data_IF_053479063446
#
_entry.id   IF_053479063446
#
_cell.length_a   1.000
_cell.length_b   1.000
_cell.length_c   1.000
_cell.angle_alpha   90.00
_cell.angle_beta   90.00
_cell.angle_gamma   90.00
#
_symmetry.space_group_name_H-M   'P 1'
#
loop_
_entity.id
_entity.type
_entity.pdbx_description
1 polymer ?
#
# COMPACT_ATOMS: atom_id res chain seq x y z
N UNK A 1 1.98 34.82 55.78
CA UNK A 1 1.14 33.68 55.32
C UNK A 1 1.23 34.35 54.02
N UNK A 2 1.31 35.27 52.66
CA UNK A 2 1.83 35.62 51.59
C UNK A 2 2.39 35.08 50.78
N UNK A 3 3.77 34.94 51.23
CA UNK A 3 5.20 34.53 50.64
C UNK A 3 5.36 32.96 50.27
N UNK A 4 4.73 31.87 51.40
CA UNK A 4 5.28 30.70 50.72
C UNK A 4 4.20 30.25 49.38
N UNK A 5 3.30 30.81 49.21
CA UNK A 5 2.65 30.45 48.29
C UNK A 5 3.24 30.45 46.59
N UNK A 6 4.43 31.48 46.95
CA UNK A 6 5.42 31.62 45.28
C UNK A 6 6.08 31.21 45.05
N UNK A 7 6.58 30.04 45.95
CA UNK A 7 7.44 29.23 45.53
C UNK A 7 7.10 28.04 45.37
N UNK A 8 6.12 27.46 46.46
CA UNK A 8 5.21 26.35 45.24
C UNK A 8 4.18 26.38 44.13
N UNK A 9 4.34 27.42 43.68
CA UNK A 9 3.74 27.74 42.44
C UNK A 9 4.91 27.84 40.89
N UNK A 10 5.96 28.17 41.49
CA UNK A 10 7.41 27.90 40.69
C UNK A 10 7.86 26.69 40.28
N UNK A 11 7.49 25.50 41.35
CA UNK A 11 8.04 24.16 41.41
C UNK A 11 7.06 23.41 40.35
N UNK A 12 6.02 23.87 39.78
CA UNK A 12 4.43 22.88 39.58
C UNK A 12 4.57 23.54 37.78
N UNK A 13 5.34 24.38 37.58
CA UNK A 13 5.62 24.61 35.85
C UNK A 13 6.84 24.49 35.56
N UNK A 14 7.35 23.41 36.09
CA UNK A 14 8.52 22.41 35.35
C UNK A 14 7.22 21.82 34.18
N UNK A 15 7.01 22.52 32.81
CA UNK A 15 6.40 21.97 32.24
C UNK A 15 7.61 20.37 32.01
N UNK A 16 6.85 19.64 31.69
CA UNK A 16 7.98 18.18 31.15
C UNK A 16 8.19 19.07 29.48
N UNK A 17 8.83 19.21 29.45
CA UNK A 17 9.67 19.66 27.91
C UNK A 17 9.71 17.85 27.97
N UNK A 18 8.36 18.00 26.71
CA UNK A 18 8.10 16.75 25.24
C UNK A 18 9.69 16.89 25.02
N UNK A 19 10.51 15.91 25.52
CA UNK A 19 11.96 15.30 24.37
C UNK A 19 11.47 15.38 23.19
N UNK A 20 11.97 16.26 22.22
CA UNK A 20 11.34 16.12 21.30
C UNK A 20 12.16 14.95 20.04
N UNK A 21 11.37 14.23 20.23
CA UNK A 21 11.61 12.71 18.94
C UNK A 21 12.49 13.05 17.84
N UNK A 22 13.47 12.65 17.75
CA UNK A 22 13.90 12.58 16.36
C UNK A 22 14.03 11.08 15.80
N UNK A 23 14.08 11.44 14.20
CA UNK A 23 13.90 9.83 13.54
C UNK A 23 15.36 9.62 13.16
N UNK A 24 16.12 8.37 13.53
CA UNK A 24 17.02 7.49 13.43
C UNK A 24 17.10 6.72 12.36
N UNK A 25 17.69 6.72 12.04
CA UNK A 25 18.26 5.47 10.35
C UNK A 25 19.46 4.75 10.92
N UNK A 26 19.23 3.20 11.14
CA UNK A 26 20.88 2.45 11.50
C UNK A 26 20.79 1.33 10.68
N UNK A 27 21.36 0.95 9.84
CA UNK A 27 21.85 0.24 9.39
C UNK A 27 21.85 -1.08 10.25
N UNK A 28 21.22 -2.40 9.99
CA UNK A 28 20.86 -3.57 10.87
C UNK A 28 21.78 -4.61 9.87
N UNK A 29 21.67 -5.10 9.51
CA UNK A 29 22.72 -5.95 8.39
C UNK A 29 23.05 -5.79 6.63
N UNK A 30 24.10 -6.33 6.21
CA UNK A 30 24.28 -6.21 4.35
C UNK A 30 24.60 -7.49 4.19
N UNK A 31 24.13 -8.20 3.55
CA UNK A 31 24.28 -9.21 2.99
C UNK A 31 25.01 -9.34 1.03
N UNK A 32 25.46 -9.97 0.52
CA UNK A 32 25.21 -9.81 -0.91
C UNK A 32 24.42 -9.47 -2.20
N UNK A 33 22.86 -9.37 -1.34
CA UNK A 33 21.70 -9.32 -1.96
C UNK A 33 20.67 -8.68 -0.71
N UNK A 34 21.12 -8.58 0.59
CA UNK A 34 20.12 -8.24 0.88
C UNK A 34 20.75 -6.80 2.03
N UNK A 35 20.07 -5.98 2.46
CA UNK A 35 20.32 -4.64 3.17
C UNK A 35 19.18 -4.72 3.98
N UNK A 36 19.37 -4.49 5.78
CA UNK A 36 17.95 -4.32 6.40
C UNK A 36 18.64 -3.16 7.00
N UNK A 37 17.48 -1.82 7.11
CA UNK A 37 17.84 -0.66 7.55
C UNK A 37 16.55 -0.65 9.22
N UNK A 38 16.93 -0.17 10.15
CA UNK A 38 15.94 0.51 10.77
C UNK A 38 15.73 1.67 10.87
N UNK A 39 14.35 1.98 11.23
CA UNK A 39 14.34 3.40 11.21
C UNK A 39 13.30 3.76 12.87
N UNK A 40 13.50 4.43 13.02
CA UNK A 40 12.97 4.71 14.77
C UNK A 40 12.99 6.06 15.36
N UNK A 41 11.64 6.30 16.05
CA UNK A 41 11.56 7.53 16.86
C UNK A 41 13.06 6.93 18.30
N UNK A 42 13.70 8.07 18.52
CA UNK A 42 14.63 8.24 19.84
C UNK A 42 14.70 9.75 20.40
N UNK A 43 13.75 9.72 21.11
CA UNK A 43 14.02 11.19 22.32
C UNK A 43 16.02 11.44 22.73
N UNK A 44 16.65 11.74 21.86
CA UNK A 44 18.11 11.41 21.69
C UNK A 44 18.25 13.19 21.87
N UNK A 45 19.40 13.80 22.49
CA UNK A 45 20.56 14.24 22.10
C UNK A 45 21.44 13.62 21.97
N UNK A 46 21.71 14.17 20.26
CA UNK A 46 23.10 13.53 19.87
C UNK A 46 24.50 13.76 20.17
N UNK A 47 25.01 12.58 21.29
CA UNK A 47 26.38 12.66 21.09
C UNK A 47 26.97 13.04 19.93
N UNK A 48 28.20 14.05 20.04
CA UNK A 48 28.35 14.22 18.67
C UNK A 48 29.84 12.96 18.71
N UNK A 49 29.64 12.90 17.52
CA UNK A 49 30.49 11.54 16.56
C UNK A 49 30.80 11.73 15.30
N UNK A 50 31.92 11.39 14.68
CA UNK A 50 32.10 11.74 13.27
C UNK A 50 31.07 10.78 12.23
N UNK A 51 30.59 9.69 13.06
CA UNK A 51 30.14 8.62 12.41
C UNK A 51 28.22 8.94 12.64
N UNK A 52 27.62 9.69 13.04
CA UNK A 52 26.35 10.12 13.69
C UNK A 52 26.08 11.28 12.15
N UNK A 53 25.65 11.51 11.34
CA UNK A 53 25.16 12.66 10.58
C UNK A 53 23.49 13.12 11.22
N UNK A 54 23.44 14.29 11.57
CA UNK A 54 22.20 15.12 11.78
C UNK A 54 22.51 16.29 10.72
N UNK A 55 20.78 15.50 10.32
CA UNK A 55 20.42 16.62 8.76
C UNK A 55 20.08 17.98 9.14
N UNK A 56 20.25 19.14 8.45
CA UNK A 56 19.77 20.84 8.83
C UNK A 56 18.53 20.82 7.99
N UNK A 57 18.35 22.35 7.73
CA UNK A 57 17.09 23.00 6.91
C UNK A 57 15.90 21.85 7.03
N UNK A 58 15.66 21.75 5.89
CA UNK A 58 14.16 21.01 5.81
C UNK A 58 14.29 19.63 6.19
N UNK A 59 15.60 18.93 6.44
CA UNK A 59 15.95 17.74 7.39
C UNK A 59 16.13 17.76 8.38
N UNK A 60 16.00 18.83 9.51
CA UNK A 60 16.11 19.31 10.55
C UNK A 60 15.37 17.90 11.66
N UNK A 61 15.84 16.88 12.24
CA UNK A 61 14.96 16.28 12.98
C UNK A 61 14.67 14.74 12.59
N UNK A 62 16.04 14.35 11.46
CA UNK A 62 16.41 13.32 11.29
C UNK A 62 18.14 12.92 11.20
N UNK A 63 18.47 12.06 12.19
CA UNK A 63 19.64 11.53 12.33
C UNK A 63 19.66 10.11 11.54
N UNK A 64 21.02 9.79 10.96
CA UNK A 64 21.91 8.83 10.31
C UNK A 64 22.92 8.34 11.02
N UNK A 65 23.39 7.24 11.62
CA UNK A 65 23.61 6.66 12.55
C UNK A 65 24.91 5.25 11.87
N UNK A 66 25.88 6.02 11.31
CA UNK A 66 27.11 5.14 10.86
C UNK A 66 27.41 3.81 11.68
N UNK A 67 27.50 4.36 13.03
CA UNK A 67 28.57 3.52 14.06
C UNK A 67 28.22 2.32 14.63
N UNK A 68 26.83 1.59 14.24
CA UNK A 68 26.48 0.41 14.88
C UNK A 68 25.96 -0.27 13.93
N UNK A 69 25.88 -1.88 13.95
CA UNK A 69 25.10 -2.58 13.37
C UNK A 69 24.07 -2.49 14.70
N UNK A 70 23.31 -3.23 13.94
CA UNK A 70 21.90 -3.08 15.38
C UNK A 70 21.66 -4.53 16.06
N UNK A 71 22.77 -4.60 16.74
CA UNK A 71 22.98 -5.67 17.73
C UNK A 71 22.05 -6.03 18.90
N UNK A 72 20.81 -6.78 18.54
CA UNK A 72 19.97 -6.99 19.81
C UNK A 72 18.94 -6.19 19.22
N UNK A 73 18.41 -6.06 18.10
CA UNK A 73 17.29 -5.28 17.63
C UNK A 73 16.08 -5.77 17.71
N UNK A 74 15.00 -5.27 18.33
CA UNK A 74 13.68 -5.84 18.70
C UNK A 74 13.59 -7.18 19.47
N UNK A 75 12.98 -7.51 19.99
CA UNK A 75 12.58 -8.81 20.75
C UNK A 75 11.41 -9.11 20.42
N UNK A 76 10.38 -7.72 20.21
CA UNK A 76 8.98 -8.28 20.44
C UNK A 76 8.73 -8.47 18.74
N UNK A 77 8.00 -9.59 18.28
CA UNK A 77 7.27 -9.09 17.06
C UNK A 77 6.54 -8.12 16.24
N UNK A 78 6.89 -7.97 15.36
CA UNK A 78 5.88 -6.85 14.67
C UNK A 78 4.86 -6.39 14.73
N UNK A 79 4.34 -5.89 14.82
CA UNK A 79 2.70 -5.36 14.84
C UNK A 79 1.99 -5.57 13.67
N UNK A 80 2.70 -5.19 12.61
CA UNK A 80 2.39 -5.41 10.70
C UNK A 80 3.29 -5.72 10.36
N UNK A 81 3.33 -6.22 9.37
CA UNK A 81 4.36 -6.38 7.99
C UNK A 81 3.96 -6.42 6.96
N UNK A 82 4.26 -6.02 5.73
CA UNK A 82 4.41 -5.53 4.20
C UNK A 82 5.20 -5.92 3.44
N UNK A 83 5.22 -6.43 2.13
CA UNK A 83 6.20 -7.12 1.49
C UNK A 83 5.50 -6.79 -0.02
N UNK A 84 6.70 -6.15 -1.13
CA UNK A 84 5.87 -5.71 -2.24
C UNK A 84 7.42 -6.46 -3.07
N UNK A 85 7.05 -6.24 -4.40
CA UNK A 85 8.55 -6.39 -5.24
C UNK A 85 8.50 -4.75 -6.26
N UNK A 86 9.42 -4.88 -6.91
CA UNK A 86 9.95 -4.06 -7.72
C UNK A 86 11.01 -4.62 -8.79
N UNK A 87 11.29 -3.77 -10.05
CA UNK A 87 11.96 -4.27 -10.88
C UNK A 87 13.16 -3.01 -10.75
N UNK A 88 14.01 -3.51 -10.99
CA UNK A 88 15.54 -2.55 -11.02
C UNK A 88 15.84 -2.88 -12.73
N UNK A 89 16.14 -1.71 -12.83
CA UNK A 89 17.27 -1.75 -14.61
C UNK A 89 18.19 -1.06 -13.91
N UNK A 90 19.39 -1.98 -14.49
CA UNK A 90 20.40 -1.46 -14.28
C UNK A 90 20.78 -0.54 -15.78
N UNK A 91 21.35 0.86 -14.87
CA UNK A 91 21.14 1.95 -16.49
C UNK A 91 22.35 1.79 -17.28
N UNK A 92 23.43 1.17 -16.92
CA UNK A 92 24.75 0.52 -17.30
C UNK A 92 24.44 -1.12 -18.34
N UNK A 93 23.47 -1.68 -18.00
CA UNK A 93 23.67 -3.17 -18.60
C UNK A 93 22.02 -3.29 -19.25
N UNK A 94 20.90 -2.08 -18.54
CA UNK A 94 19.57 -2.36 -19.35
C UNK A 94 19.41 -3.76 -18.29
N UNK A 95 20.29 -4.30 -17.15
CA UNK A 95 19.72 -6.04 -17.00
C UNK A 95 18.42 -5.63 -16.00
N UNK A 96 17.03 -6.70 -16.35
CA UNK A 96 15.97 -6.13 -15.16
C UNK A 96 16.79 -7.23 -13.75
N UNK A 97 16.55 -7.18 -12.82
CA UNK A 97 16.51 -7.62 -11.31
C UNK A 97 15.50 -7.57 -10.41
N UNK A 98 14.64 -8.25 -10.14
CA UNK A 98 13.40 -8.45 -9.21
C UNK A 98 14.32 -8.09 -7.49
N UNK A 99 13.55 -7.15 -7.20
CA UNK A 99 13.77 -6.90 -5.49
C UNK A 99 12.21 -6.90 -4.94
N UNK A 100 12.68 -7.24 -3.60
CA UNK A 100 11.45 -7.80 -2.38
C UNK A 100 11.80 -6.42 -1.35
N UNK A 101 10.54 -5.75 -1.27
CA UNK A 101 10.77 -5.16 -0.25
C UNK A 101 9.80 -5.20 0.80
N UNK A 102 10.57 -5.92 2.04
CA UNK A 102 9.97 -6.13 3.16
C UNK A 102 9.63 -4.94 4.12
N UNK A 103 8.50 -4.46 4.75
CA UNK A 103 8.58 -3.93 5.56
C UNK A 103 7.92 -4.06 7.24
N UNK A 104 8.22 -3.72 8.32
CA UNK A 104 7.83 -4.49 9.44
C UNK A 104 7.85 -3.38 10.07
N UNK A 105 6.57 -3.42 11.04
CA UNK A 105 5.84 -1.78 11.48
C UNK A 105 5.44 -2.30 13.37
N UNK A 106 6.63 -1.56 13.86
CA UNK A 106 6.15 -1.03 15.41
C UNK A 106 5.68 -0.15 15.82
N UNK A 107 4.57 0.09 16.83
CA UNK A 107 3.81 0.89 17.19
C UNK A 107 3.86 1.69 18.69
N UNK A 108 3.95 2.96 18.57
CA UNK A 108 3.74 3.00 20.15
C UNK A 108 2.05 2.57 21.20
N UNK A 109 2.93 2.14 22.34
CA UNK A 109 1.99 1.37 23.14
C UNK A 109 0.53 2.12 23.76
N UNK A 110 0.26 3.45 23.23
CA UNK A 110 -0.74 4.06 22.89
C UNK A 110 -2.08 4.06 21.81
N UNK A 111 -0.99 3.47 20.78
CA UNK A 111 -2.01 3.04 19.62
C UNK A 111 -2.93 1.57 19.52
N UNK A 112 -4.20 1.89 19.55
CA UNK A 112 -4.85 0.20 19.73
C UNK A 112 -4.28 -0.35 19.04
N UNK A 113 -4.29 -1.50 19.30
CA UNK A 113 -4.07 -3.08 17.87
C UNK A 113 -5.02 -3.12 16.73
N UNK A 114 -5.95 -2.89 16.72
CA UNK A 114 -7.08 -2.59 15.70
C UNK A 114 -6.55 -1.41 14.87
N UNK A 115 -5.81 0.10 15.43
CA UNK A 115 -6.19 0.59 14.39
C UNK A 115 -4.69 0.25 13.27
N UNK A 116 -3.51 -0.20 14.34
CA UNK A 116 -1.97 -0.62 13.89
C UNK A 116 -1.90 -1.21 11.89
N UNK A 117 -2.98 -1.63 11.57
CA UNK A 117 -3.08 -2.15 10.16
C UNK A 117 -3.30 -1.33 9.10
N UNK A 118 -4.43 -0.58 9.94
CA UNK A 118 -4.66 1.05 8.70
C UNK A 118 -3.82 1.56 8.84
N UNK A 119 -3.59 1.83 10.12
CA UNK A 119 -1.88 2.97 9.72
C UNK A 119 -1.07 2.68 8.74
N UNK A 120 -0.21 1.23 9.10
CA UNK A 120 0.46 0.44 8.30
C UNK A 120 0.48 0.67 6.65
N UNK A 121 -1.35 0.14 6.26
CA UNK A 121 -2.10 -0.29 5.50
C UNK A 121 -1.77 1.59 4.64
N UNK A 122 -2.16 2.40 5.69
CA UNK A 122 -2.33 3.75 4.94
C UNK A 122 -0.50 4.47 4.35
N UNK A 123 0.52 4.22 5.70
CA UNK A 123 1.88 4.39 5.37
C UNK A 123 2.42 4.01 4.21
N UNK A 124 2.36 2.76 3.70
CA UNK A 124 2.45 1.78 2.57
C UNK A 124 1.83 2.84 1.40
N UNK A 125 0.39 2.78 1.56
CA UNK A 125 -0.45 3.47 0.24
C UNK A 125 0.61 4.28 -0.19
N UNK A 126 0.90 5.51 0.45
CA UNK A 126 1.32 6.85 0.08
C UNK A 126 3.21 6.50 0.59
N UNK A 127 3.64 5.72 0.95
CA UNK A 127 5.25 5.56 0.26
C UNK A 127 5.36 5.07 -1.13
N UNK A 128 3.86 4.13 -1.58
CA UNK A 128 4.43 3.64 -3.04
C UNK A 128 3.77 4.02 -4.14
N UNK A 129 2.32 5.07 -3.58
CA UNK A 129 2.28 6.09 -4.37
C UNK A 129 2.91 6.22 -6.08
N UNK A 130 1.61 5.93 -6.87
CA UNK A 130 2.78 6.02 -7.98
C UNK A 130 3.05 7.83 -8.84
N UNK A 131 1.92 8.33 -8.40
CA UNK A 131 2.47 10.05 -8.58
C UNK A 131 3.97 10.21 -8.34
N UNK A 132 4.94 10.03 -7.03
CA UNK A 132 5.77 10.47 -6.44
C UNK A 132 6.40 9.14 -5.79
N UNK A 133 6.36 7.83 -6.49
CA UNK A 133 6.91 6.75 -6.34
C UNK A 133 8.67 6.48 -6.25
N UNK A 134 9.49 6.49 -5.55
CA UNK A 134 10.83 6.66 -5.64
C UNK A 134 11.71 5.97 -6.86
N UNK A 135 12.71 6.76 -7.56
CA UNK A 135 13.03 6.13 -8.44
C UNK A 135 14.23 5.10 -7.98
N UNK A 136 15.05 5.73 -6.93
CA UNK A 136 16.28 5.23 -6.45
C UNK A 136 16.14 4.39 -5.18
N UNK A 137 16.87 4.40 -4.43
CA UNK A 137 17.23 3.82 -3.06
C UNK A 137 17.02 5.00 -2.09
N UNK A 138 17.85 6.20 -2.42
CA UNK A 138 17.92 7.29 -1.40
C UNK A 138 16.43 7.77 -1.59
N UNK A 139 16.20 8.02 -2.36
CA UNK A 139 14.83 8.63 -2.40
C UNK A 139 13.74 8.01 -1.98
N UNK A 140 13.51 6.65 -1.86
CA UNK A 140 12.87 5.42 -1.26
C UNK A 140 12.94 5.59 0.08
N UNK A 141 14.43 5.54 1.10
CA UNK A 141 14.58 5.70 2.02
C UNK A 141 14.52 7.14 2.95
N UNK A 142 14.31 8.15 2.03
CA UNK A 142 14.07 9.76 1.82
C UNK A 142 12.60 9.58 1.96
N UNK A 143 11.99 9.21 1.73
CA UNK A 143 10.33 9.19 1.58
C UNK A 143 9.84 8.46 2.85
N UNK A 144 10.69 7.68 3.25
CA UNK A 144 9.97 6.52 4.53
C UNK A 144 10.24 7.51 5.74
N UNK A 145 11.50 8.30 6.14
CA UNK A 145 11.94 8.84 6.56
C UNK A 145 10.75 10.38 6.84
N UNK A 146 10.64 10.77 6.19
CA UNK A 146 9.94 11.54 6.26
C UNK A 146 8.74 11.61 6.10
N UNK A 147 8.04 10.46 5.75
CA UNK A 147 6.29 9.85 6.06
C UNK A 147 5.87 9.73 7.73
N UNK A 148 7.45 8.81 8.26
CA UNK A 148 7.66 8.73 9.61
C UNK A 148 7.59 10.20 9.82
N UNK A 149 8.98 10.99 10.02
CA UNK A 149 9.00 12.26 10.69
C UNK A 149 8.00 13.74 10.93
N UNK A 150 6.99 13.28 9.64
CA UNK A 150 5.81 14.38 9.91
C UNK A 150 4.42 14.20 9.55
N UNK A 151 4.34 12.55 9.74
CA UNK A 151 2.82 11.67 9.46
C UNK A 151 2.02 11.33 10.01
N UNK A 152 3.84 10.11 10.51
CA UNK A 152 2.93 8.81 11.23
C UNK A 152 3.58 8.83 12.17
N UNK A 153 3.18 9.64 13.67
CA UNK A 153 3.78 10.03 14.45
C UNK A 153 3.37 8.73 15.24
N UNK A 154 2.77 7.89 15.22
CA UNK A 154 2.14 6.38 16.13
C UNK A 154 3.16 5.59 15.87
N UNK A 155 3.81 5.60 14.62
CA UNK A 155 4.80 4.72 14.76
C UNK A 155 6.00 4.89 15.41
N UNK A 156 6.79 3.83 15.72
CA UNK A 156 7.73 3.99 16.89
C UNK A 156 9.13 3.64 16.24
N UNK A 157 8.69 2.35 15.22
CA UNK A 157 10.01 1.69 14.85
C UNK A 157 9.80 1.54 13.11
N UNK A 158 10.39 1.37 12.01
CA UNK A 158 10.09 0.61 11.06
C UNK A 158 11.27 -0.33 10.50
N UNK A 159 11.29 -1.59 10.68
CA UNK A 159 12.50 -1.95 9.68
C UNK A 159 12.06 -2.35 8.11
N UNK A 160 13.32 -2.14 7.16
CA UNK A 160 12.96 -1.97 6.25
C UNK A 160 14.07 -3.00 5.13
N UNK A 161 13.87 -3.93 4.98
CA UNK A 161 14.32 -5.02 4.34
C UNK A 161 14.37 -5.08 2.44
N UNK A 162 15.79 -4.89 2.08
CA UNK A 162 15.66 -4.71 0.68
C UNK A 162 16.31 -6.01 0.15
N UNK A 163 15.93 -7.11 -0.75
CA UNK A 163 16.55 -8.36 -1.38
C UNK A 163 16.69 -8.40 -2.16
N UNK A 164 17.14 -8.07 -3.02
CA UNK A 164 17.50 -8.60 -4.56
C UNK A 164 17.54 -10.47 -4.80
N UNK A 165 16.47 -10.32 -5.61
CA UNK A 165 16.69 -11.51 -6.05
C UNK A 165 17.43 -12.27 -7.60
N UNK A 166 17.77 -13.44 -7.56
CA UNK A 166 18.36 -13.87 -8.82
C UNK A 166 17.58 -13.11 -10.02
N UNK A 167 18.56 -13.38 -11.11
CA UNK A 167 17.77 -12.56 -12.63
C UNK A 167 16.97 -13.29 -13.26
N UNK A 168 15.76 -13.31 -12.95
CA UNK A 168 14.85 -13.84 -13.21
C UNK A 168 14.77 -13.10 -14.98
N UNK A 169 13.87 -14.20 -16.11
CA UNK A 169 13.99 -13.44 -17.22
C UNK A 169 12.82 -12.41 -17.06
N UNK A 170 13.07 -11.04 -17.81
CA UNK A 170 12.22 -10.16 -18.12
C UNK A 170 10.67 -11.11 -17.98
N UNK A 171 9.66 -10.23 -17.27
CA UNK A 171 8.20 -10.67 -17.56
C UNK A 171 8.11 -10.00 -19.16
N UNK A 172 7.07 -10.48 -19.92
CA UNK A 172 6.32 -10.51 -20.43
C UNK A 172 6.19 -8.20 -21.02
N UNK A 173 6.62 -8.34 -21.55
CA UNK A 173 6.30 -6.42 -21.29
C UNK A 173 5.48 -5.43 -20.88
N UNK A 174 5.53 -5.36 -19.10
CA UNK A 174 4.82 -4.64 -18.43
C UNK A 174 5.37 -3.35 -18.34
N UNK A 175 4.86 -1.96 -18.94
CA UNK A 175 5.74 -1.13 -18.79
C UNK A 175 7.13 -0.20 -18.73
N UNK A 176 7.10 0.14 -20.20
CA UNK A 176 8.48 0.63 -20.47
C UNK A 176 8.16 2.19 -20.22
N UNK A 177 9.13 2.59 -19.27
CA UNK A 177 8.47 4.16 -18.61
C UNK A 177 9.27 4.93 -19.54
N UNK A 178 8.78 4.99 -20.70
CA UNK A 178 8.98 6.30 -22.36
C UNK A 178 7.92 6.95 -22.09
N UNK A 179 6.61 6.55 -21.63
CA UNK A 179 5.03 6.96 -21.47
C UNK A 179 4.94 8.65 -20.80
N UNK A 180 5.96 8.87 -20.63
CA UNK A 180 5.42 10.19 -19.63
C UNK A 180 5.03 11.37 -20.84
N UNK A 181 4.99 10.87 -21.98
CA UNK A 181 4.97 11.74 -23.19
C UNK A 181 3.81 11.65 -24.13
N UNK A 182 3.25 10.45 -24.22
CA UNK A 182 2.78 10.11 -25.93
C UNK A 182 1.28 8.97 -25.87
N UNK A 183 0.68 9.57 -25.56
CA UNK A 183 -0.62 8.83 -25.85
C UNK A 183 -1.59 8.21 -24.39
N UNK A 184 -2.80 8.46 -24.38
CA UNK A 184 -3.41 7.66 -23.16
C UNK A 184 -3.79 6.37 -23.86
N UNK A 185 -2.89 5.29 -24.45
CA UNK A 185 -3.07 4.42 -25.26
C UNK A 185 -3.98 3.22 -24.86
N UNK A 186 -5.12 3.08 -24.97
CA UNK A 186 -6.17 2.07 -24.80
C UNK A 186 -5.80 1.16 -24.83
N UNK A 187 -6.15 -0.20 -23.93
CA UNK A 187 -5.99 -1.79 -23.77
C UNK A 187 -6.78 -2.17 -23.24
N UNK A 188 -7.56 -3.21 -24.24
CA UNK A 188 -8.50 -3.93 -23.67
C UNK A 188 -8.11 -4.35 -21.83
N UNK A 189 -6.61 -4.56 -21.42
CA UNK A 189 -6.50 -5.19 -20.33
C UNK A 189 -6.88 -4.21 -19.21
N UNK A 190 -6.46 -2.78 -19.75
CA UNK A 190 -6.88 -1.55 -19.05
C UNK A 190 -8.41 -1.44 -18.68
N UNK A 191 -9.38 -1.34 -19.82
CA UNK A 191 -10.46 -1.70 -19.73
C UNK A 191 -11.09 -2.50 -18.76
N UNK A 192 -10.73 -4.24 -18.84
CA UNK A 192 -10.73 -4.95 -18.11
C UNK A 192 -10.66 -4.45 -16.47
N UNK A 193 -9.61 -4.38 -16.35
CA UNK A 193 -8.97 -4.03 -14.92
C UNK A 193 -10.02 -3.00 -14.02
N UNK A 194 -10.59 -1.51 -14.86
CA UNK A 194 -11.22 -0.87 -14.84
C UNK A 194 -12.74 -1.75 -14.39
N UNK A 195 -13.72 -2.59 -15.26
CA UNK A 195 -14.61 -3.28 -14.53
C UNK A 195 -14.27 -4.28 -13.67
N UNK A 196 -13.59 -4.77 -13.20
CA UNK A 196 -13.00 -5.81 -12.21
C UNK A 196 -12.81 -5.27 -10.59
N UNK A 197 -12.46 -3.47 -11.04
CA UNK A 197 -12.31 -2.97 -10.37
C UNK A 197 -13.74 -2.18 -9.37
N UNK A 198 -14.57 -1.99 -10.42
CA UNK A 198 -16.13 -1.32 -10.62
C UNK A 198 -17.06 -2.73 -9.85
N UNK A 199 -16.48 -4.07 -9.83
CA UNK A 199 -17.48 -5.04 -9.34
C UNK A 199 -17.55 -4.92 -8.27
N UNK A 200 -19.25 -5.30 -8.12
CA UNK A 200 -19.64 -5.89 -9.03
C UNK A 200 -20.74 -4.90 -10.36
N UNK A 201 -20.71 -3.55 -9.82
CA UNK A 201 -21.11 -2.42 -10.39
C UNK A 201 -21.20 -2.16 -11.82
N UNK A 202 -22.12 -1.93 -12.51
CA UNK A 202 -22.09 -1.31 -14.27
C UNK A 202 -21.28 -0.19 -14.28
N UNK A 203 -20.40 -0.34 -15.42
CA UNK A 203 -19.99 1.20 -15.80
C UNK A 203 -20.40 1.58 -17.44
N UNK A 204 -20.60 2.56 -17.58
CA UNK A 204 -21.32 3.47 -18.47
C UNK A 204 -19.73 4.15 -19.87
N UNK A 205 -19.90 3.87 -21.00
CA UNK A 205 -18.69 4.05 -21.89
C UNK A 205 -18.45 5.68 -21.49
N UNK A 206 -19.11 5.93 -20.88
CA UNK A 206 -18.83 7.68 -20.61
C UNK A 206 -17.69 7.62 -19.03
N UNK A 207 -18.42 6.92 -18.62
CA UNK A 207 -17.24 6.18 -16.89
C UNK A 207 -15.94 6.07 -17.88
N UNK A 208 -15.62 5.44 -18.63
CA UNK A 208 -14.10 4.75 -19.57
C UNK A 208 -13.33 6.38 -19.80
N UNK A 209 -14.27 6.92 -20.47
CA UNK A 209 -13.60 8.01 -21.24
C UNK A 209 -13.67 9.12 -20.46
N UNK A 210 -13.89 9.23 -19.17
CA UNK A 210 -13.46 10.38 -18.47
C UNK A 210 -12.43 10.02 -17.32
N UNK A 211 -12.40 8.79 -16.80
CA UNK A 211 -11.11 8.01 -16.20
C UNK A 211 -9.77 7.96 -16.90
N UNK A 212 -10.34 6.81 -18.33
CA UNK A 212 -9.05 7.18 -18.94
C UNK A 212 -8.58 7.77 -19.87
N UNK A 213 -9.18 9.05 -20.41
CA UNK A 213 -9.28 10.07 -20.89
C UNK A 213 -9.06 9.28 -22.77
N UNK A 214 -9.83 8.43 -22.75
CA UNK A 214 -9.49 7.62 -24.23
C UNK A 214 -10.87 8.33 -24.76
N UNK A 215 -10.69 7.97 -26.24
CA UNK A 215 -12.14 8.42 -27.61
C UNK A 215 -12.86 7.60 -27.08
N UNK A 216 -14.38 7.43 -27.17
CA UNK A 216 -15.80 6.92 -27.34
C UNK A 216 -15.40 5.61 -28.53
N UNK A 217 -14.46 5.91 -29.45
CA UNK A 217 -14.53 4.78 -30.66
C UNK A 217 -13.79 3.87 -29.41
N UNK A 218 -12.37 3.78 -29.39
CA UNK A 218 -11.87 3.04 -28.84
C UNK A 218 -11.88 2.04 -27.88
N UNK A 219 -12.72 2.66 -26.58
CA UNK A 219 -13.32 2.24 -25.64
C UNK A 219 -14.65 1.51 -26.07
N UNK A 220 -15.06 1.62 -27.10
CA UNK A 220 -16.32 0.79 -27.87
C UNK A 220 -15.86 -0.57 -28.41
N UNK A 221 -14.56 0.04 -29.21
CA UNK A 221 -13.96 -1.26 -29.50
C UNK A 221 -13.07 -2.28 -28.70
N UNK A 222 -12.81 -1.48 -27.82
CA UNK A 222 -12.37 -3.01 -26.33
C UNK A 222 -13.07 -3.52 -25.94
N UNK A 223 -14.32 -2.84 -25.20
CA UNK A 223 -15.53 -3.40 -24.81
C UNK A 223 -16.39 -4.59 -25.75
N UNK A 224 -16.26 -4.49 -27.31
CA UNK A 224 -16.93 -5.53 -28.01
C UNK A 224 -15.93 -6.61 -27.99
N UNK A 225 -14.12 -6.26 -27.81
CA UNK A 225 -13.10 -7.71 -28.28
C UNK A 225 -13.54 -8.07 -26.60
N UNK A 226 -13.55 -7.48 -25.62
CA UNK A 226 -13.65 -8.16 -23.79
C UNK A 226 -15.07 -9.05 -24.38
N UNK A 227 -16.30 -8.40 -24.78
CA UNK A 227 -17.16 -9.43 -24.60
C UNK A 227 -17.40 -10.57 -25.47
N UNK A 228 -16.50 -10.73 -26.69
CA UNK A 228 -16.21 -11.75 -27.60
C UNK A 228 -15.54 -12.51 -27.46
N UNK A 229 -14.72 -12.21 -25.95
CA UNK A 229 -13.94 -13.11 -24.97
C UNK A 229 -14.86 -13.73 -23.52
N UNK A 230 -15.93 -13.14 -23.61
CA UNK A 230 -16.50 -13.90 -22.99
C UNK A 230 -16.51 -13.30 -21.18
N UNK A 231 -15.52 -11.63 -21.09
CA UNK A 231 -14.80 -11.21 -20.15
C UNK A 231 -15.97 -10.17 -19.26
N UNK A 232 -16.77 -9.43 -20.76
CA UNK A 232 -17.46 -8.63 -20.05
C UNK A 232 -19.30 -8.96 -20.89
N UNK A 233 -20.09 -7.76 -20.31
CA UNK A 233 -21.56 -8.37 -20.69
C UNK A 233 -22.18 -7.05 -21.09
N UNK A 234 -22.64 -6.62 -22.25
CA UNK A 234 -23.50 -5.76 -22.17
C UNK A 234 -24.97 -5.48 -21.42
N UNK A 235 -25.23 -4.72 -20.52
CA UNK A 235 -26.77 -5.03 -19.77
C UNK A 235 -27.68 -4.11 -20.52
N UNK A 236 -26.92 -2.84 -20.99
CA UNK A 236 -28.16 -2.61 -22.07
C UNK A 236 -27.06 -1.16 -22.92
N UNK A 237 -27.55 -0.02 -23.89
CA UNK A 237 -26.78 0.39 -24.65
C UNK A 237 -25.67 1.28 -23.81
N UNK A 238 -24.49 0.66 -23.94
CA UNK A 238 -23.43 1.63 -23.20
C UNK A 238 -22.73 1.36 -21.87
N UNK A 239 -23.85 0.24 -21.06
CA UNK A 239 -23.35 0.08 -19.84
C UNK A 239 -23.09 -1.31 -19.70
N UNK A 240 -21.92 -1.60 -18.70
CA UNK A 240 -20.88 -2.61 -19.32
C UNK A 240 -21.02 -3.46 -17.63
N UNK A 241 -21.26 -4.64 -17.74
CA UNK A 241 -20.47 -5.59 -16.27
C UNK A 241 -19.39 -6.64 -15.95
N UNK A 242 -18.74 -7.06 -15.59
CA UNK A 242 -17.99 -8.37 -15.35
C UNK A 242 -18.81 -9.57 -15.76
N UNK A 243 -19.21 -10.12 -17.00
CA UNK A 243 -19.17 -11.62 -17.28
C UNK A 243 -19.28 -12.15 -16.08
N UNK A 244 -20.47 -12.91 -15.39
CA UNK A 244 -20.26 -13.84 -14.17
C UNK A 244 -20.46 -15.48 -14.94
N UNK A 245 -20.13 -16.50 -13.73
CA UNK A 245 -20.00 -17.51 -14.14
C UNK A 245 -21.61 -18.10 -13.76
N UNK A 246 -22.09 -18.89 -14.71
CA UNK A 246 -23.34 -19.17 -15.39
C UNK A 246 -23.92 -20.03 -13.28
N UNK A 247 -23.58 -20.20 -12.32
CA UNK A 247 -23.61 -20.85 -11.29
C UNK A 247 -24.25 -19.29 -9.86
N UNK A 248 -23.94 -18.06 -10.56
CA UNK A 248 -23.53 -16.61 -9.90
C UNK A 248 -25.11 -15.99 -10.16
N UNK A 249 -25.89 -15.86 -9.18
CA UNK A 249 -27.49 -15.64 -8.90
C UNK A 249 -27.45 -14.12 -8.63
N UNK A 250 -27.63 -13.52 -9.43
CA UNK A 250 -27.88 -11.58 -9.23
C UNK A 250 -29.22 -11.62 -8.35
N UNK A 251 -29.07 -11.13 -7.66
CA UNK A 251 -30.63 -10.41 -6.97
C UNK A 251 -30.30 -9.26 -6.18
N UNK A 252 -32.04 -8.82 -5.90
CA UNK A 252 -31.93 -7.36 -5.81
C UNK A 252 -31.94 -7.43 -3.88
N UNK A 253 -32.68 -8.46 -3.52
CA UNK A 253 -31.98 -8.59 -2.10
C UNK A 253 -31.28 -10.33 -1.91
N UNK A 254 -30.41 -10.29 -0.24
CA UNK A 254 -30.61 -11.57 -1.01
C UNK A 254 -31.90 -12.57 0.22
N UNK A 255 -31.79 -14.03 -0.47
CA UNK A 255 -32.86 -14.76 -0.50
C UNK A 255 -32.61 -15.19 0.99
N UNK A 256 -33.79 -15.14 1.75
CA UNK A 256 -33.90 -16.34 3.15
C UNK A 256 -33.79 -17.78 3.04
N UNK A 257 -32.32 -18.15 3.24
CA UNK A 257 -32.12 -19.42 2.90
C UNK A 257 -32.86 -20.33 4.13
N UNK A 258 -33.62 -21.68 3.60
CA UNK A 258 -33.84 -22.52 4.55
C UNK A 258 -32.96 -22.70 5.52
N UNK A 259 -33.23 -23.53 6.84
CA UNK A 259 -32.33 -24.65 7.46
C UNK A 259 -31.25 -25.45 6.82
N UNK A 260 -31.98 -26.24 5.86
CA UNK A 260 -31.16 -27.47 5.34
C UNK A 260 -30.13 -26.81 3.78
N UNK A 261 -30.39 -25.02 4.28
CA UNK A 261 -29.01 -25.07 2.87
C UNK A 261 -28.62 -23.85 3.78
N UNK A 262 -28.67 -23.63 5.01
CA UNK A 262 -27.69 -22.85 5.80
C UNK A 262 -26.16 -22.81 5.22
N UNK A 263 -25.21 -22.02 4.83
CA UNK A 263 -24.31 -22.10 4.68
C UNK A 263 -23.09 -22.59 5.97
N UNK A 264 -22.07 -23.27 6.15
CA UNK A 264 -21.34 -23.08 6.92
C UNK A 264 -20.99 -22.02 7.36
N UNK A 265 -20.09 -21.16 6.24
CA UNK A 265 -19.08 -20.47 6.32
C UNK A 265 -19.62 -19.14 4.96
N UNK A 266 -20.41 -18.23 5.28
CA UNK A 266 -20.94 -16.93 4.25
C UNK A 266 -19.41 -16.06 4.14
N UNK A 267 -19.27 -15.27 2.70
CA UNK A 267 -18.19 -14.63 2.55
C UNK A 267 -18.97 -13.62 1.72
N UNK A 268 -18.38 -12.49 1.92
CA UNK A 268 -18.70 -11.07 1.25
C UNK A 268 -17.77 -10.46 0.74
N UNK A 269 -17.50 -10.08 -0.51
CA UNK A 269 -16.53 -9.83 -1.55
C UNK A 269 -16.60 -8.39 -2.12
N UNK A 270 -16.40 -7.26 -2.46
CA UNK A 270 -16.29 -6.68 -3.67
C UNK A 270 -15.67 -6.47 -4.21
N UNK A 271 -14.51 -7.46 -4.23
CA UNK A 271 -13.32 -7.34 -5.32
C UNK A 271 -13.44 -8.79 -6.03
N UNK A 272 -13.05 -8.41 -7.07
CA UNK A 272 -13.18 -9.45 -8.26
C UNK A 272 -12.11 -10.45 -8.22
N UNK A 273 -10.75 -9.93 -7.69
CA UNK A 273 -10.05 -11.33 -7.34
C UNK A 273 -10.44 -12.06 -6.38
N UNK A 274 -10.53 -11.37 -5.40
CA UNK A 274 -11.10 -11.89 -3.96
C UNK A 274 -12.01 -12.70 -4.46
N UNK A 275 -13.12 -12.77 -5.15
CA UNK A 275 -14.34 -13.94 -5.84
C UNK A 275 -13.41 -14.61 -6.69
N UNK A 276 -12.51 -14.38 -7.37
CA UNK A 276 -11.85 -15.58 -8.05
C UNK A 276 -11.38 -16.58 -7.00
N UNK A 277 -10.55 -16.11 -6.15
CA UNK A 277 -9.57 -16.77 -4.94
C UNK A 277 -10.71 -17.74 -4.09
N UNK A 278 -11.57 -17.61 -3.99
CA UNK A 278 -12.91 -17.72 -2.93
C UNK A 278 -13.12 -18.76 -3.92
N UNK A 279 -13.70 -18.75 -4.99
CA UNK A 279 -14.46 -19.68 -6.05
C UNK A 279 -13.32 -21.27 -6.34
N UNK A 280 -12.11 -20.61 -6.43
CA UNK A 280 -10.75 -21.56 -6.75
C UNK A 280 -10.88 -22.55 -4.89
N UNK A 281 -10.86 -21.90 -4.05
CA UNK A 281 -10.66 -22.95 -2.74
C UNK A 281 -12.07 -23.34 -2.22
N UNK A 282 -13.05 -23.10 -2.75
CA UNK A 282 -14.46 -23.40 -1.94
C UNK A 282 -15.18 -24.45 -2.60
N UNK A 283 -15.92 -25.38 -2.24
CA UNK A 283 -16.36 -26.16 -2.83
C UNK A 283 -18.14 -26.54 -2.24
N UNK A 284 -18.93 -26.89 -2.91
CA UNK A 284 -20.53 -26.99 -2.63
C UNK A 284 -21.07 -24.97 -2.51
N UNK A 285 -20.32 -24.45 -3.48
CA UNK A 285 -20.88 -23.03 -3.28
C UNK A 285 -22.41 -22.20 -3.84
N UNK A 286 -22.57 -21.46 -3.09
CA UNK A 286 -23.77 -20.90 -3.82
C UNK A 286 -23.70 -19.43 -3.76
N UNK A 287 -23.51 -18.58 -5.09
CA UNK A 287 -22.77 -17.22 -4.98
C UNK A 287 -23.87 -16.15 -5.53
N UNK A 288 -24.17 -15.14 -4.99
CA UNK A 288 -25.17 -14.05 -4.97
C UNK A 288 -24.70 -13.20 -5.21
N UNK A 289 -25.32 -12.38 -6.08
CA UNK A 289 -24.84 -10.77 -6.33
C UNK A 289 -25.87 -9.82 -6.56
N UNK A 290 -25.53 -9.06 -5.75
CA UNK A 290 -25.74 -7.57 -5.34
C UNK A 290 -25.54 -6.60 -6.33
N UNK A 291 -26.10 -5.45 -6.87
CA UNK A 291 -25.43 -4.23 -7.41
C UNK A 291 -26.08 -3.23 -6.47
N UNK A 292 -25.14 -2.24 -6.16
CA UNK A 292 -25.26 -1.00 -5.57
C UNK A 292 -26.51 -0.04 -6.16
N UNK A 293 -27.99 -0.16 -5.71
CA UNK A 293 -28.51 0.92 -5.85
C UNK A 293 -27.81 1.95 -5.45
N UNK A 294 -27.16 3.05 -6.01
CA UNK A 294 -27.01 4.18 -5.77
C UNK A 294 -27.89 5.42 -6.16
N UNK A 295 -28.97 5.82 -5.83
CA UNK A 295 -29.68 6.97 -5.94
C UNK A 295 -31.23 5.85 -5.70
N UNK A 296 -32.17 6.14 -4.46
CA UNK A 296 -33.31 6.50 -4.39
C UNK A 296 -33.44 7.51 -3.09
#
# INVERSE_FOLDING_TARGET
MKLIKREERMSHNKKMAEVEEKVVMTPKCKSANSTTLVIERKAVEPEVSDKIHVAGGDHTGIIINKEKNYENGVTEPCHAQLEFYVYLVSGATGTHTREARALRFWFKPNMPPNERPYEAQAFFRELVSPQDFPKDYVGYIKKIMKLMQHKYNQLKLLEVELRQEAAGPPLPAYIEDSVLNQTQVISEQRVLDMIENAYPNPLTVDDFVTAGKWSKADVKDALEALEEKGLTRAMSEGVYVRQHSVDTQVVKQMPQLCSSRQPSIAVITALYCEKQAVDAMMDNQETYVRYTTVGD
#
